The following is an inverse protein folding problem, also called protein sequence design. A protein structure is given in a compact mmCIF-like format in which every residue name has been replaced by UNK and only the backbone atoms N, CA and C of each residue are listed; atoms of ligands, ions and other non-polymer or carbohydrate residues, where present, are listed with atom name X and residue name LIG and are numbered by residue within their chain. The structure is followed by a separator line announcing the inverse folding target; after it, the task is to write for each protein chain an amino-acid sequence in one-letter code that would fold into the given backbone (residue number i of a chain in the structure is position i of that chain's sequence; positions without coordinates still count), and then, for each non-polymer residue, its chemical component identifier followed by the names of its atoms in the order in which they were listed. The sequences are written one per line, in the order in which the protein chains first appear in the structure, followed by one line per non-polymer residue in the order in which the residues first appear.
data_IF_172810383207
#
_entry.id   IF_172810383207
#
_cell.length_a   1.000
_cell.length_b   1.000
_cell.length_c   1.000
_cell.angle_alpha   90.00
_cell.angle_beta   90.00
_cell.angle_gamma   90.00
#
_symmetry.space_group_name_H-M   'P 1'
#
loop_
_entity.id
_entity.type
_entity.pdbx_description
1 polymer ?
#
# COMPACT_ATOMS: atom_id res chain seq x y z
N UNK A 1 22.40 -29.64 6.09
CA UNK A 1 22.47 -29.42 4.48
C UNK A 1 21.25 -28.14 4.56
N UNK A 2 20.64 -29.36 4.64
CA UNK A 2 18.71 -29.22 3.84
C UNK A 2 17.90 -28.19 5.44
N UNK A 3 18.70 -27.73 6.62
CA UNK A 3 17.90 -26.54 6.84
C UNK A 3 18.54 -25.14 6.77
N UNK A 4 19.95 -25.23 6.87
CA UNK A 4 20.43 -24.14 6.28
C UNK A 4 19.67 -23.49 5.03
N UNK A 5 19.51 -24.35 4.17
CA UNK A 5 19.46 -23.81 3.15
C UNK A 5 17.69 -23.09 3.32
N UNK A 6 16.59 -23.94 4.04
CA UNK A 6 15.65 -23.47 4.59
C UNK A 6 15.57 -21.93 4.81
N UNK A 7 16.81 -21.60 5.98
CA UNK A 7 16.95 -20.28 6.50
C UNK A 7 17.08 -19.36 5.21
N UNK A 8 18.27 -20.37 4.64
CA UNK A 8 18.58 -18.75 3.93
C UNK A 8 17.18 -18.36 2.79
N UNK A 9 16.53 -19.32 2.03
CA UNK A 9 15.32 -19.07 1.54
C UNK A 9 14.46 -18.43 1.53
N UNK A 10 13.97 -18.28 3.42
CA UNK A 10 13.35 -17.77 3.95
C UNK A 10 13.91 -16.16 4.19
N UNK A 11 15.10 -15.86 4.19
CA UNK A 11 15.62 -14.79 4.48
C UNK A 11 15.49 -14.11 3.29
N UNK A 12 16.02 -14.50 1.92
CA UNK A 12 15.80 -14.10 0.77
C UNK A 12 14.45 -13.33 0.82
N UNK A 13 13.05 -14.87 0.59
CA UNK A 13 11.91 -14.20 0.62
C UNK A 13 11.40 -13.27 1.34
N UNK A 14 12.23 -12.85 2.73
CA UNK A 14 11.26 -12.09 3.71
C UNK A 14 12.07 -10.68 3.45
N UNK A 15 12.95 -10.20 2.48
CA UNK A 15 13.88 -9.28 1.81
C UNK A 15 12.83 -8.68 0.59
N UNK A 16 13.38 -9.85 0.11
CA UNK A 16 11.96 -9.14 -1.18
C UNK A 16 11.06 -8.44 -1.03
N UNK A 17 10.15 -9.40 0.21
CA UNK A 17 9.27 -9.12 0.90
C UNK A 17 8.70 -7.20 1.30
N UNK A 18 10.27 -6.74 1.98
CA UNK A 18 10.40 -5.51 2.26
C UNK A 18 10.43 -4.79 1.25
N UNK A 19 11.15 -5.51 0.15
CA UNK A 19 11.62 -4.47 -0.73
C UNK A 19 10.18 -4.23 -1.60
N UNK A 20 9.20 -5.08 -2.06
CA UNK A 20 8.48 -4.85 -3.07
C UNK A 20 7.29 -3.73 -1.53
N UNK A 21 7.48 -4.28 -0.12
CA UNK A 21 6.76 -3.08 0.36
C UNK A 21 7.17 -1.42 0.53
N UNK A 22 8.39 -1.33 0.23
CA UNK A 22 9.79 -0.17 -0.02
C UNK A 22 8.72 0.36 -1.25
N UNK A 23 9.02 -0.31 -2.75
CA UNK A 23 8.91 0.53 -3.71
C UNK A 23 7.35 0.69 -3.57
N UNK A 24 6.03 0.07 -2.80
CA UNK A 24 4.91 0.41 -3.10
C UNK A 24 4.57 1.33 -1.65
N UNK A 25 5.63 1.68 -0.74
CA UNK A 25 5.27 2.82 -0.16
C UNK A 25 6.17 4.21 -0.71
N UNK A 26 6.92 4.12 -1.62
CA UNK A 26 7.76 4.86 -2.18
C UNK A 26 6.67 5.34 -3.62
N UNK A 27 5.71 4.59 -4.43
CA UNK A 27 4.88 5.16 -5.33
C UNK A 27 3.41 6.27 -4.60
N UNK A 28 3.00 5.45 -3.21
CA UNK A 28 1.63 6.03 -2.61
C UNK A 28 2.39 7.14 -2.38
N UNK A 29 3.63 7.77 -1.69
CA UNK A 29 4.32 8.99 -1.24
C UNK A 29 4.43 9.77 -2.30
N UNK A 30 4.66 9.48 -3.53
CA UNK A 30 4.60 10.33 -5.13
C UNK A 30 2.84 10.64 -5.17
N UNK A 31 1.67 10.89 -4.23
CA UNK A 31 0.75 10.83 -4.67
C UNK A 31 0.78 12.68 -4.18
N UNK A 32 -0.03 13.16 -5.04
CA UNK A 32 -0.43 14.83 -4.10
C UNK A 32 -1.22 15.35 -3.57
N UNK A 33 -1.57 14.17 -3.44
CA UNK A 33 -3.13 14.61 -2.10
C UNK A 33 -2.85 13.57 -0.75
N UNK A 34 -2.28 14.03 0.52
CA UNK A 34 -2.31 13.58 2.05
C UNK A 34 -3.16 12.13 1.55
N UNK A 35 -4.73 12.79 1.94
CA UNK A 35 -6.08 11.99 1.79
C UNK A 35 -5.61 10.60 1.43
N UNK A 36 -5.44 10.60 0.06
CA UNK A 36 -4.74 9.29 -0.95
C UNK A 36 -3.81 8.93 -0.29
N UNK A 37 -2.37 9.26 0.13
CA UNK A 37 -1.54 8.69 0.96
C UNK A 37 -1.93 7.70 2.16
N UNK A 38 -2.78 8.69 3.28
CA UNK A 38 -2.86 8.00 3.89
C UNK A 38 -3.92 7.15 4.13
N UNK A 39 -5.35 7.06 3.14
CA UNK A 39 -5.70 6.14 3.06
C UNK A 39 -5.19 4.76 2.34
N UNK A 40 -4.49 5.13 1.13
CA UNK A 40 -3.87 3.76 1.19
C UNK A 40 -2.97 3.32 2.10
N UNK A 41 -2.10 3.96 2.76
CA UNK A 41 -1.04 3.78 3.67
C UNK A 41 -1.73 2.66 4.72
N UNK A 42 -2.87 3.32 5.34
CA UNK A 42 -3.84 2.92 6.71
C UNK A 42 -4.66 1.88 6.11
N UNK A 43 -4.71 1.61 4.59
CA UNK A 43 -5.21 0.29 3.90
C UNK A 43 -4.41 -0.92 3.78
N UNK A 44 -3.38 -0.68 3.28
CA UNK A 44 -2.81 -1.48 3.10
C UNK A 44 -1.18 -1.68 3.34
N UNK A 45 -1.13 -0.79 4.71
CA UNK A 45 0.43 -1.19 5.30
C UNK A 45 -0.58 -1.36 7.19
N UNK A 46 -1.52 -0.77 7.14
CA UNK A 46 -1.73 -1.19 8.98
C UNK A 46 -2.94 -1.70 8.62
N UNK A 47 -3.59 -2.59 7.51
CA UNK A 47 -4.69 -3.58 7.18
C UNK A 47 -5.91 -2.80 7.80
N UNK A 48 -6.24 -1.47 8.38
CA UNK A 48 -7.57 -0.96 8.46
C UNK A 48 -8.47 -1.15 7.53
N UNK A 49 -9.56 -1.31 8.20
CA UNK A 49 -11.17 -1.30 7.36
C UNK A 49 -11.49 0.11 7.29
N UNK A 50 -12.44 0.31 6.23
CA UNK A 50 -12.95 1.98 5.47
C UNK A 50 -13.70 1.98 6.84
N UNK A 51 -13.72 1.60 8.02
CA UNK A 51 -14.71 2.36 9.35
C UNK A 51 -13.84 2.66 9.67
N UNK A 52 -12.60 1.87 10.01
CA UNK A 52 -11.55 2.73 11.57
C UNK A 52 -10.64 3.52 10.36
N UNK A 53 -10.76 3.44 9.16
CA UNK A 53 -10.34 4.42 7.93
C UNK A 53 -10.74 5.90 8.50
N UNK A 54 -11.88 5.77 8.39
CA UNK A 54 -12.97 6.63 8.31
C UNK A 54 -13.16 7.63 9.75
N UNK A 55 -12.68 6.57 10.57
CA UNK A 55 -13.02 7.09 11.95
C UNK A 55 -11.52 8.11 12.58
N UNK A 56 -10.63 7.37 12.25
CA UNK A 56 -9.47 7.88 12.29
C UNK A 56 -8.95 9.73 11.44
N UNK A 57 -9.91 9.65 10.51
CA UNK A 57 -9.87 11.01 10.14
C UNK A 57 -10.70 11.68 9.70
N UNK A 58 -11.52 11.63 11.12
CA UNK A 58 -12.73 11.93 10.98
C UNK A 58 -14.00 12.18 9.46
N UNK A 59 -14.09 11.42 8.81
CA UNK A 59 -14.60 11.62 7.95
C UNK A 59 -15.69 10.27 7.67
N UNK A 60 -16.95 10.31 6.56
CA UNK A 60 -17.80 9.07 6.84
C UNK A 60 -17.41 7.80 5.91
N UNK A 61 -17.75 7.05 5.99
CA UNK A 61 -17.84 5.48 5.58
C UNK A 61 -17.75 5.82 3.79
N UNK A 62 -18.78 6.78 3.51
CA UNK A 62 -18.63 6.89 1.89
C UNK A 62 -17.80 7.70 1.73
N UNK A 63 -17.20 8.46 2.11
CA UNK A 63 -16.06 9.74 1.58
C UNK A 63 -15.31 8.59 1.16
N UNK A 64 -14.62 8.09 2.74
CA UNK A 64 -13.84 6.89 2.47
C UNK A 64 -13.27 6.14 1.43
N UNK A 65 -14.50 5.51 1.26
CA UNK A 65 -14.37 4.45 -0.34
C UNK A 65 -14.38 5.54 -1.38
N UNK A 66 -14.97 6.71 -1.73
CA UNK A 66 -15.01 7.67 -3.05
C UNK A 66 -13.62 7.98 -2.97
N UNK A 67 -13.09 8.43 -1.78
CA UNK A 67 -11.32 8.99 -1.70
C UNK A 67 -10.45 7.42 -2.21
N UNK A 68 -11.05 6.57 -1.55
CA UNK A 68 -9.78 5.33 -1.73
C UNK A 68 -10.17 5.15 -3.00
N UNK A 69 -11.22 5.33 -3.82
CA UNK A 69 -11.29 4.78 -5.75
C UNK A 69 -11.09 6.08 -6.20
N UNK A 70 -10.39 7.42 -5.73
CA UNK A 70 -9.69 8.37 -6.56
C UNK A 70 -7.95 8.06 -6.30
N UNK A 71 -7.79 7.62 -5.09
CA UNK A 71 -6.40 7.66 -4.64
C UNK A 71 -5.31 6.40 -5.75
N UNK A 72 -6.71 5.29 -5.80
CA UNK A 72 -6.43 4.12 -6.98
C UNK A 72 -6.25 4.89 -8.28
N UNK A 73 -7.14 5.54 -8.60
CA UNK A 73 -7.14 6.39 -10.05
C UNK A 73 -5.49 6.89 -10.05
N UNK A 74 -5.15 8.01 -9.24
CA UNK A 74 -4.68 8.83 -9.18
C UNK A 74 -2.43 7.93 -9.10
N UNK A 75 -2.67 6.83 -8.27
CA UNK A 75 -1.98 5.45 -8.10
C UNK A 75 -1.72 4.74 -9.70
N UNK A 76 -2.24 4.91 -10.27
CA UNK A 76 -2.71 4.33 -12.01
C UNK A 76 -2.09 5.05 -12.41
N UNK A 77 -2.48 6.52 -12.99
CA UNK A 77 -1.82 7.40 -13.56
C UNK A 77 -0.12 7.85 -13.46
N UNK A 78 0.39 7.43 -11.96
CA UNK A 78 1.67 7.40 -11.77
C UNK A 78 2.38 6.17 -12.19
N UNK A 79 1.91 5.12 -12.03
CA UNK A 79 2.69 3.58 -12.66
C UNK A 79 3.23 3.33 -13.61
N UNK A 80 3.94 3.14 -13.73
CA UNK A 80 5.08 3.20 -15.59
C UNK A 80 4.12 1.92 -16.04
N UNK A 81 2.92 1.69 -17.20
CA UNK A 81 2.26 0.92 -17.44
C UNK A 81 3.43 -0.13 -18.21
N UNK A 82 3.28 -1.17 -16.70
CA UNK A 82 3.99 -2.10 -17.54
C UNK A 82 3.20 -2.76 -18.81
N UNK A 83 3.71 -2.79 -19.74
CA UNK A 83 3.20 -2.98 -21.92
C UNK A 83 3.07 -5.00 -20.96
N UNK A 84 1.70 -4.88 -21.02
CA UNK A 84 0.68 -6.04 -21.16
C UNK A 84 1.37 -7.10 -21.66
#
# INVERSE_FOLDING_TARGET
MALLTLEEDLSEEVKEYFSYKGKALDLINQLDKDSYVDILYMRYFEYKDYKEIAYDLDQTYEWTIRQHGYALQALDAIMPSEEK
#
